data_IF_505679328511
#
_entry.id   IF_505679328511
#
_cell.length_a   1.000
_cell.length_b   1.000
_cell.length_c   1.000
_cell.angle_alpha   90.00
_cell.angle_beta   90.00
_cell.angle_gamma   90.00
#
_symmetry.space_group_name_H-M   'P 1'
#
loop_
_entity.id
_entity.type
_entity.pdbx_description
1 polymer ?
#
# COMPACT_ATOMS: atom_id res chain seq x y z
N UNK A 1 -34.07 -15.17 17.45
CA UNK A 1 -33.08 -15.59 16.44
C UNK A 1 -33.82 -14.33 14.94
N UNK A 2 -32.59 -13.42 15.56
CA UNK A 2 -32.78 -12.48 14.25
C UNK A 2 -32.29 -13.02 13.00
N UNK A 3 -33.40 -13.22 12.21
CA UNK A 3 -32.96 -13.54 10.41
C UNK A 3 -32.08 -12.51 9.71
N UNK A 4 -30.69 -12.83 9.80
CA UNK A 4 -30.14 -11.45 9.06
C UNK A 4 -30.82 -11.66 7.61
N UNK A 5 -30.90 -9.68 7.21
CA UNK A 5 -31.16 -9.21 6.71
C UNK A 5 -30.67 -9.87 5.00
N UNK A 6 -31.32 -10.55 4.11
CA UNK A 6 -31.21 -11.33 2.96
C UNK A 6 -30.45 -9.95 2.06
N UNK A 7 -30.04 -10.57 0.95
CA UNK A 7 -29.85 -9.03 0.40
C UNK A 7 -31.39 -8.35 -0.51
N UNK A 8 -31.81 -7.58 -0.39
CA UNK A 8 -32.96 -6.98 -0.58
C UNK A 8 -33.54 -6.93 -1.90
N UNK A 9 -32.56 -6.68 -3.09
CA UNK A 9 -33.55 -6.50 -4.17
C UNK A 9 -32.22 -6.04 -4.72
N UNK A 10 -31.86 -6.99 -6.15
CA UNK A 10 -30.88 -6.29 -7.17
C UNK A 10 -32.05 -5.79 -8.11
N UNK A 11 -32.04 -4.63 -8.81
CA UNK A 11 -32.53 -3.69 -9.59
C UNK A 11 -31.43 -3.70 -11.17
N UNK A 12 -32.34 -3.92 -12.00
CA UNK A 12 -31.35 -3.78 -13.33
C UNK A 12 -31.90 -2.35 -13.87
N UNK A 13 -30.96 -1.35 -14.36
CA UNK A 13 -31.09 0.46 -14.23
C UNK A 13 -30.41 0.24 -15.44
N UNK A 14 -30.75 0.89 -16.15
CA UNK A 14 -30.11 2.02 -17.49
C UNK A 14 -29.67 2.97 -17.32
N UNK A 15 -27.84 3.35 -17.08
CA UNK A 15 -27.72 4.57 -16.90
C UNK A 15 -27.22 5.27 -18.48
N UNK A 16 -26.84 6.72 -18.34
CA UNK A 16 -26.23 7.05 -19.55
C UNK A 16 -25.19 6.64 -19.37
N UNK A 17 -24.37 6.32 -20.52
CA UNK A 17 -22.89 5.88 -20.48
C UNK A 17 -22.14 7.25 -20.63
N UNK A 18 -20.33 7.11 -20.55
CA UNK A 18 -19.99 8.57 -20.04
C UNK A 18 -19.94 9.60 -21.27
N UNK A 19 -19.73 10.60 -20.96
CA UNK A 19 -19.37 11.50 -22.09
C UNK A 19 -19.24 11.45 -23.55
N UNK A 20 -18.49 10.43 -24.10
CA UNK A 20 -17.99 10.02 -25.57
C UNK A 20 -19.09 9.05 -26.40
N UNK A 21 -20.04 8.10 -25.28
CA UNK A 21 -21.10 7.04 -25.85
C UNK A 21 -22.33 7.48 -25.27
N UNK A 22 -23.43 8.10 -25.66
CA UNK A 22 -24.75 8.44 -25.48
C UNK A 22 -25.22 6.93 -25.53
N UNK A 23 -24.90 5.89 -25.14
CA UNK A 23 -25.64 4.75 -24.87
C UNK A 23 -26.09 3.85 -24.04
N UNK A 24 -27.44 3.87 -23.28
CA UNK A 24 -27.76 3.30 -22.41
C UNK A 24 -26.77 1.88 -21.88
N UNK A 25 -26.24 1.87 -20.58
CA UNK A 25 -25.86 0.45 -20.02
C UNK A 25 -26.55 0.30 -18.80
N UNK A 26 -26.97 -0.71 -19.02
CA UNK A 26 -27.45 -1.56 -18.32
C UNK A 26 -26.31 -2.19 -16.98
N UNK A 27 -27.05 -1.81 -15.78
CA UNK A 27 -26.27 -2.55 -14.53
C UNK A 27 -27.08 -2.66 -13.72
N UNK A 28 -26.74 -3.71 -12.44
CA UNK A 28 -27.40 -4.19 -11.42
C UNK A 28 -27.22 -3.46 -10.44
N UNK A 29 -28.35 -3.37 -10.00
CA UNK A 29 -28.07 -2.53 -8.43
C UNK A 29 -28.15 -3.46 -7.09
N UNK A 30 -27.14 -3.53 -6.09
CA UNK A 30 -27.45 -4.49 -5.24
C UNK A 30 -27.18 -3.64 -3.37
N UNK A 31 -28.71 -4.01 -2.91
CA UNK A 31 -28.61 -3.15 -2.02
C UNK A 31 -28.64 -3.95 -0.57
N UNK A 32 -28.39 -3.03 0.58
CA UNK A 32 -28.17 -4.14 2.08
C UNK A 32 -28.47 -2.77 2.56
N UNK A 33 -29.27 -2.93 4.02
CA UNK A 33 -29.51 -2.25 4.88
C UNK A 33 -28.70 -2.87 5.81
N UNK A 34 -28.38 -1.70 6.59
CA UNK A 34 -27.05 -2.32 7.48
C UNK A 34 -27.79 -2.46 8.88
N UNK A 35 -27.01 -3.11 9.84
CA UNK A 35 -28.10 -3.77 10.69
C UNK A 35 -27.31 -2.47 12.12
N UNK A 36 -28.09 -1.87 12.66
CA UNK A 36 -28.05 -0.73 13.48
C UNK A 36 -28.18 0.61 12.74
N UNK A 37 -28.26 1.08 11.29
CA UNK A 37 -28.01 2.35 10.61
C UNK A 37 -29.47 2.25 9.89
N UNK A 38 -30.43 3.43 9.80
CA UNK A 38 -31.71 3.28 8.93
C UNK A 38 -31.41 3.60 7.57
N UNK A 39 -29.64 3.44 7.31
CA UNK A 39 -29.17 3.46 5.87
C UNK A 39 -29.32 2.55 5.36
N UNK A 40 -29.62 2.49 3.79
CA UNK A 40 -28.88 1.48 3.09
C UNK A 40 -27.80 1.40 2.10
N UNK A 41 -26.70 0.61 1.81
CA UNK A 41 -25.66 0.67 1.32
C UNK A 41 -26.11 0.01 -0.07
N UNK A 42 -25.08 0.77 -1.12
CA UNK A 42 -25.96 -0.13 -2.96
C UNK A 42 -24.25 0.06 -3.26
N UNK A 43 -24.30 -0.83 -4.06
CA UNK A 43 -23.32 -1.10 -5.06
C UNK A 43 -23.83 -1.65 -6.60
N UNK A 44 -23.11 -1.07 -7.17
CA UNK A 44 -23.31 -1.04 -8.98
C UNK A 44 -22.32 -1.98 -9.35
N UNK A 45 -23.04 -2.80 -10.24
CA UNK A 45 -22.45 -3.62 -11.33
C UNK A 45 -22.52 -3.31 -12.06
N UNK A 46 -21.68 -3.64 -13.37
CA UNK A 46 -21.73 -3.72 -14.87
C UNK A 46 -22.08 -5.24 -14.73
N UNK A 47 -23.46 -5.89 -14.93
CA UNK A 47 -23.53 -7.46 -15.49
C UNK A 47 -22.29 -8.00 -16.15
N UNK A 48 -21.57 -9.00 -15.88
CA UNK A 48 -20.81 -9.94 -16.15
C UNK A 48 -21.22 -10.92 -17.49
N UNK A 49 -20.60 -11.16 -18.20
CA UNK A 49 -20.72 -11.82 -19.49
C UNK A 49 -21.65 -13.10 -18.73
N UNK A 50 -22.57 -13.97 -19.80
CA UNK A 50 -23.12 -14.79 -19.33
C UNK A 50 -22.66 -16.58 -19.08
N UNK A 51 -22.52 -16.88 -17.83
CA UNK A 51 -21.75 -18.38 -17.93
C UNK A 51 -20.63 -18.52 -16.36
N UNK A 52 -20.44 -17.06 -16.03
CA UNK A 52 -19.65 -16.47 -14.47
C UNK A 52 -20.80 -17.08 -13.58
N UNK A 53 -20.38 -18.52 -13.11
CA UNK A 53 -21.38 -18.62 -12.16
C UNK A 53 -19.88 -19.25 -10.83
N UNK A 54 -20.40 -18.79 -9.73
CA UNK A 54 -19.91 -20.08 -8.81
C UNK A 54 -21.10 -20.84 -8.25
N UNK A 55 -20.64 -22.15 -8.50
CA UNK A 55 -22.10 -23.30 -7.79
C UNK A 55 -23.64 -22.41 -8.41
N UNK A 56 -24.38 -22.37 -7.64
CA UNK A 56 -25.78 -21.83 -8.37
C UNK A 56 -25.92 -20.54 -8.36
N UNK A 57 -24.93 -19.68 -7.56
CA UNK A 57 -24.69 -18.30 -7.93
C UNK A 57 -23.95 -17.69 -8.84
N UNK A 58 -24.75 -16.15 -8.83
CA UNK A 58 -23.42 -15.30 -10.01
C UNK A 58 -22.67 -14.92 -9.65
N UNK A 59 -21.07 -14.82 -10.03
CA UNK A 59 -19.86 -14.45 -9.20
C UNK A 59 -19.90 -12.91 -8.77
N UNK A 60 -20.82 -12.07 -9.74
CA UNK A 60 -21.66 -10.37 -9.33
C UNK A 60 -22.47 -10.50 -8.24
N UNK A 61 -23.49 -11.68 -8.21
CA UNK A 61 -24.26 -11.48 -6.60
C UNK A 61 -23.01 -11.84 -5.41
N UNK A 62 -22.55 -12.86 -5.40
CA UNK A 62 -21.38 -13.32 -4.80
C UNK A 62 -20.74 -12.12 -4.09
N UNK A 63 -19.83 -11.17 -4.93
CA UNK A 63 -18.64 -10.14 -4.98
C UNK A 63 -19.53 -9.02 -4.26
N UNK A 64 -20.96 -8.69 -5.21
CA UNK A 64 -22.13 -7.82 -4.31
C UNK A 64 -22.28 -8.44 -3.04
N UNK A 65 -22.32 -9.41 -2.49
CA UNK A 65 -23.01 -9.79 -1.22
C UNK A 65 -21.72 -9.48 -0.18
N UNK A 66 -20.39 -10.33 -0.62
CA UNK A 66 -18.95 -9.78 0.03
C UNK A 66 -18.78 -7.96 0.08
N UNK A 67 -18.95 -7.32 -0.90
CA UNK A 67 -18.80 -6.28 -0.95
C UNK A 67 -19.59 -5.15 0.15
N UNK A 68 -20.72 -6.00 0.08
CA UNK A 68 -21.94 -4.72 1.00
C UNK A 68 -21.56 -5.19 2.47
N UNK A 69 -20.93 -6.51 2.66
CA UNK A 69 -20.44 -6.53 3.98
C UNK A 69 -19.25 -5.77 4.67
N UNK A 70 -18.29 -5.53 3.43
CA UNK A 70 -17.48 -5.11 3.82
C UNK A 70 -16.92 -3.93 3.73
N UNK A 71 -18.36 -3.27 2.74
CA UNK A 71 -18.67 -1.81 2.74
C UNK A 71 -18.14 -0.35 4.02
N UNK A 72 -16.96 0.40 4.36
CA UNK A 72 -17.03 0.95 5.53
C UNK A 72 -17.42 2.07 4.98
N UNK A 73 -19.10 2.60 4.70
CA UNK A 73 -18.78 3.93 4.41
C UNK A 73 -19.43 4.71 5.51
N UNK A 74 -19.12 5.78 6.04
CA UNK A 74 -19.84 6.57 7.31
C UNK A 74 -21.36 7.17 6.86
N UNK A 75 -22.26 6.54 6.68
CA UNK A 75 -23.61 6.55 6.69
C UNK A 75 -24.42 7.86 7.96
N UNK A 76 -24.59 9.34 6.94
CA UNK A 76 -24.78 9.99 8.02
C UNK A 76 -25.83 10.88 6.84
N UNK A 77 -26.71 11.70 7.36
CA UNK A 77 -27.66 12.61 6.71
C UNK A 77 -26.70 14.14 6.61
N UNK A 78 -26.20 14.31 5.67
CA UNK A 78 -25.65 16.06 5.65
C UNK A 78 -26.59 17.29 6.28
N UNK A 79 -26.38 17.64 7.61
CA UNK A 79 -26.74 19.19 8.13
C UNK A 79 -26.87 19.87 6.99
N UNK A 80 -27.38 20.87 6.77
CA UNK A 80 -27.53 21.68 5.62
C UNK A 80 -26.85 23.12 6.56
N UNK A 81 -25.77 23.95 6.00
CA UNK A 81 -24.91 25.07 6.42
C UNK A 81 -23.66 24.37 6.92
N UNK A 82 -22.64 24.93 6.33
CA UNK A 82 -21.22 24.89 6.48
C UNK A 82 -20.75 25.89 7.61
N UNK A 83 -20.05 25.79 8.92
CA UNK A 83 -20.19 26.72 10.27
C UNK A 83 -18.51 27.13 9.45
N UNK A 84 -17.91 28.17 9.86
CA UNK A 84 -16.54 28.84 9.80
C UNK A 84 -15.71 28.19 10.30
N UNK A 85 -15.86 27.36 11.82
CA UNK A 85 -15.05 26.20 12.19
C UNK A 85 -14.17 25.42 11.39
N UNK A 86 -15.20 24.69 10.79
CA UNK A 86 -14.87 23.86 10.04
C UNK A 86 -13.66 24.26 8.97
N UNK A 87 -13.91 25.22 7.96
CA UNK A 87 -12.76 25.23 6.98
C UNK A 87 -11.42 25.14 7.69
N UNK A 88 -11.60 26.30 8.70
CA UNK A 88 -10.23 26.64 9.33
C UNK A 88 -9.46 25.14 9.53
N UNK A 89 -9.84 24.15 10.15
CA UNK A 89 -9.54 23.14 10.75
C UNK A 89 -8.84 22.23 9.38
N UNK A 90 -10.38 22.00 8.51
CA UNK A 90 -9.89 21.40 7.36
C UNK A 90 -8.37 22.18 6.53
N UNK A 91 -8.24 23.54 6.55
CA UNK A 91 -6.80 24.13 6.01
C UNK A 91 -5.83 23.69 6.82
N UNK A 92 -5.85 23.46 7.89
CA UNK A 92 -4.57 23.36 9.27
C UNK A 92 -4.44 21.69 9.25
N UNK A 93 -5.08 21.08 8.63
CA UNK A 93 -5.03 19.36 8.00
C UNK A 93 -3.94 19.48 7.68
N UNK A 94 -4.86 19.97 5.95
CA UNK A 94 -4.45 20.00 4.60
C UNK A 94 -2.82 20.26 4.72
N UNK A 95 -2.83 21.54 4.98
CA UNK A 95 -1.54 21.97 5.24
C UNK A 95 -0.56 21.05 6.46
N UNK A 96 -0.75 20.51 7.26
CA UNK A 96 0.03 20.01 7.98
C UNK A 96 0.42 18.42 6.90
N UNK A 97 -0.74 17.94 6.31
CA UNK A 97 -0.08 16.99 5.54
C UNK A 97 0.72 17.07 4.30
N UNK A 98 0.39 18.52 3.48
CA UNK A 98 1.32 18.51 2.65
C UNK A 98 2.43 18.67 2.95
N UNK A 99 3.23 19.62 4.64
CA UNK A 99 3.91 19.99 4.73
C UNK A 99 5.18 18.91 5.43
N UNK A 100 4.22 17.87 5.65
CA UNK A 100 5.32 16.43 7.01
C UNK A 100 4.50 15.49 6.42
N UNK A 101 4.02 14.89 5.47
CA UNK A 101 3.44 13.60 4.51
C UNK A 101 3.66 13.58 3.28
N UNK A 102 3.14 14.77 2.84
CA UNK A 102 3.27 14.83 1.24
C UNK A 102 4.55 14.59 0.55
N UNK A 103 4.84 13.44 -0.77
CA UNK A 103 5.91 13.38 -1.33
C UNK A 103 5.60 13.89 -2.67
N UNK A 104 6.37 15.26 -2.94
CA UNK A 104 5.86 16.16 -4.04
C UNK A 104 6.86 15.77 -5.56
N UNK A 105 6.05 15.40 -6.59
CA UNK A 105 7.04 15.38 -7.86
C UNK A 105 7.07 16.36 -9.23
N UNK A 106 7.88 16.34 -9.97
CA UNK A 106 8.00 17.55 -10.54
C UNK A 106 6.58 17.74 -11.32
N UNK A 107 5.92 16.92 -12.06
CA UNK A 107 4.41 17.26 -12.56
C UNK A 107 3.26 16.94 -11.71
N UNK A 108 3.43 17.63 -10.27
CA UNK A 108 2.72 17.27 -9.02
C UNK A 108 1.44 18.67 -9.49
N UNK A 109 0.25 18.14 -9.09
CA UNK A 109 -1.03 18.59 -9.03
C UNK A 109 -1.82 19.01 -7.84
N UNK A 110 -1.08 18.96 -7.01
CA UNK A 110 -1.57 18.90 -5.56
C UNK A 110 -2.35 21.22 -5.13
N UNK A 111 -1.36 22.23 -5.83
CA UNK A 111 -2.10 23.26 -5.94
C UNK A 111 -3.23 23.74 -6.62
N UNK A 112 -3.09 22.97 -7.84
CA UNK A 112 -4.19 22.66 -9.10
C UNK A 112 -5.39 21.88 -8.84
N UNK A 113 -5.22 20.52 -8.49
CA UNK A 113 -6.60 19.93 -7.92
C UNK A 113 -6.40 19.52 -6.22
N UNK A 114 -5.49 18.73 -6.14
CA UNK A 114 -5.31 18.07 -5.40
C UNK A 114 -5.66 17.92 -3.92
N UNK A 115 -5.21 19.64 -3.56
CA UNK A 115 -5.50 20.26 -2.71
C UNK A 115 -6.70 20.22 -2.66
N UNK A 116 -7.80 20.61 -3.02
CA UNK A 116 -9.23 21.05 -3.25
C UNK A 116 -9.48 19.31 -2.77
N UNK A 117 -9.14 18.37 -3.72
CA UNK A 117 -9.83 16.94 -3.55
C UNK A 117 -9.34 16.40 -2.21
N UNK A 118 -8.41 16.58 -1.98
CA UNK A 118 -8.12 16.11 -0.37
C UNK A 118 -8.52 16.72 0.79
N UNK A 119 -9.01 18.26 0.68
CA UNK A 119 -9.82 19.65 1.73
C UNK A 119 -11.09 18.86 1.22
N UNK A 120 -12.10 18.30 0.36
CA UNK A 120 -12.81 17.86 0.71
C UNK A 120 -13.48 16.48 1.35
N UNK A 121 -12.58 15.57 0.91
CA UNK A 121 -12.41 14.58 2.22
C UNK A 121 -12.15 14.53 3.66
N UNK A 122 -11.06 15.81 3.58
CA UNK A 122 -11.13 16.41 5.14
C UNK A 122 -12.28 16.49 5.70
N UNK A 123 -12.96 17.74 5.14
CA UNK A 123 -14.37 18.20 5.43
C UNK A 123 -15.34 17.21 5.47
N UNK A 124 -15.45 16.53 5.04
CA UNK A 124 -16.49 15.53 4.76
C UNK A 124 -16.42 14.66 6.85
N UNK A 125 -15.29 14.16 6.89
CA UNK A 125 -14.70 13.66 8.53
C UNK A 125 -15.24 15.10 9.76
N UNK A 126 -14.80 15.99 9.32
CA UNK A 126 -14.62 17.11 10.12
C UNK A 126 -16.29 18.26 10.56
N UNK A 127 -16.67 17.72 9.29
CA UNK A 127 -18.12 18.28 9.12
C UNK A 127 -19.11 17.57 10.10
N UNK A 128 -18.88 15.87 10.23
CA UNK A 128 -18.98 14.97 10.75
C UNK A 128 -19.27 14.65 12.09
N UNK A 129 -17.82 15.72 12.55
CA UNK A 129 -17.51 14.91 14.20
C UNK A 129 -16.77 14.04 13.98
N UNK A 130 -16.52 13.17 13.23
CA UNK A 130 -16.00 11.65 13.62
C UNK A 130 -14.33 11.74 13.02
N UNK A 131 -13.50 10.61 13.33
CA UNK A 131 -12.37 10.33 13.33
C UNK A 131 -11.69 10.29 11.79
N UNK A 132 -10.91 11.13 11.38
CA UNK A 132 -10.31 11.36 10.00
C UNK A 132 -9.90 9.56 9.41
N UNK A 133 -10.18 8.86 8.20
CA UNK A 133 -9.82 7.46 7.84
C UNK A 133 -8.96 7.74 7.23
N UNK A 134 -7.24 7.52 7.10
CA UNK A 134 -6.87 6.99 5.94
C UNK A 134 -6.33 5.48 5.71
N UNK A 135 -6.17 5.65 4.60
CA UNK A 135 -5.60 4.18 4.27
C UNK A 135 -4.26 4.03 3.18
N UNK A 136 -3.81 3.11 3.66
CA UNK A 136 -2.08 3.18 3.21
C UNK A 136 -1.83 1.50 3.12
N UNK A 137 -2.08 1.15 1.34
CA UNK A 137 -1.81 0.10 0.85
C UNK A 137 -0.04 0.21 1.32
N UNK A 138 0.38 -0.90 2.06
CA UNK A 138 1.93 -0.49 1.72
C UNK A 138 2.53 -1.66 3.08
N UNK A 139 3.87 -1.86 3.18
CA UNK A 139 4.33 -3.40 4.19
C UNK A 139 3.45 -4.35 4.18
N UNK A 140 4.24 -5.21 2.35
CA UNK A 140 4.05 -6.44 2.61
C UNK A 140 4.99 -7.14 3.02
N UNK A 141 6.44 -7.40 2.72
CA UNK A 141 6.75 -8.16 3.19
C UNK A 141 8.51 -7.44 3.39
N UNK A 142 9.97 -7.77 3.44
CA UNK A 142 10.98 -7.47 3.21
C UNK A 142 11.38 -7.94 2.08
N UNK A 143 12.20 -7.53 1.27
CA UNK A 143 12.37 -7.58 -0.08
C UNK A 143 13.09 -9.07 -0.15
N UNK A 144 13.23 -10.47 -0.69
CA UNK A 144 13.44 -11.44 -1.16
C UNK A 144 15.49 -11.68 -1.22
N UNK A 145 15.64 -9.76 -2.02
CA UNK A 145 17.16 -9.96 -2.32
C UNK A 145 17.68 -8.96 -0.68
N UNK A 146 18.95 -10.01 -0.19
CA UNK A 146 19.21 -9.80 0.95
C UNK A 146 20.16 -8.64 0.51
N UNK A 147 20.59 -7.96 -0.57
CA UNK A 147 21.40 -6.87 -0.62
C UNK A 147 20.60 -5.62 -0.83
N UNK A 148 19.14 -5.84 -0.35
CA UNK A 148 18.24 -4.57 -0.47
C UNK A 148 18.10 -4.17 1.23
N UNK A 149 18.00 -5.25 1.78
CA UNK A 149 17.97 -5.73 3.33
C UNK A 149 18.23 -6.21 4.05
N UNK A 150 18.18 -5.92 5.40
CA UNK A 150 19.31 -6.89 6.76
C UNK A 150 19.24 -7.97 6.83
N UNK A 151 17.33 -8.32 6.47
CA UNK A 151 16.91 -9.96 7.09
C UNK A 151 15.44 -9.38 6.45
N UNK A 152 14.70 -10.84 7.06
CA UNK A 152 13.53 -10.98 6.78
C UNK A 152 12.54 -10.34 7.67
N UNK A 153 12.37 -10.01 8.67
CA UNK A 153 11.81 -8.96 9.92
C UNK A 153 11.54 -7.41 9.71
N UNK A 154 10.94 -6.84 10.00
CA UNK A 154 10.64 -5.98 10.46
C UNK A 154 12.17 -5.06 11.24
N UNK A 155 12.55 -3.40 10.81
CA UNK A 155 13.66 -3.35 11.21
C UNK A 155 13.86 -1.82 11.38
N UNK A 156 14.71 -0.77 11.49
CA UNK A 156 14.44 0.49 12.16
C UNK A 156 13.97 1.04 11.28
N UNK A 157 13.93 0.49 9.59
CA UNK A 157 13.04 1.68 8.52
C UNK A 157 11.99 1.64 8.70
N UNK A 158 10.90 0.30 9.18
CA UNK A 158 9.86 -0.32 9.52
C UNK A 158 9.21 0.75 10.78
N UNK A 159 10.19 0.83 12.16
CA UNK A 159 10.14 1.73 13.46
C UNK A 159 10.06 3.09 12.97
N UNK A 160 10.93 3.59 12.02
CA UNK A 160 11.03 5.20 11.65
C UNK A 160 9.95 5.33 11.09
N UNK A 161 9.47 4.55 9.81
CA UNK A 161 8.45 5.00 9.52
C UNK A 161 6.94 4.91 10.51
N UNK A 162 6.73 3.75 11.69
CA UNK A 162 5.65 3.51 12.22
C UNK A 162 5.53 4.80 12.84
N UNK A 163 6.70 5.46 13.55
CA UNK A 163 6.52 6.73 14.53
C UNK A 163 6.36 8.02 13.78
N UNK A 164 6.79 8.01 12.43
CA UNK A 164 6.26 8.94 11.76
C UNK A 164 4.37 9.13 11.49
N UNK A 165 3.84 7.91 11.31
CA UNK A 165 2.44 7.94 11.02
C UNK A 165 2.16 8.41 12.19
N UNK A 166 2.49 7.81 13.37
CA UNK A 166 1.50 7.84 14.80
C UNK A 166 1.69 9.29 15.14
N UNK A 167 2.90 9.87 14.69
CA UNK A 167 3.28 11.31 15.05
C UNK A 167 2.47 12.16 14.06
N UNK A 168 2.50 11.93 12.90
CA UNK A 168 1.17 12.64 12.35
C UNK A 168 0.05 12.81 12.86
N UNK A 169 -0.52 11.57 13.19
CA UNK A 169 -2.11 11.30 13.70
C UNK A 169 -2.02 12.20 15.09
N UNK A 170 -1.13 11.75 16.01
CA UNK A 170 -1.50 12.98 16.88
C UNK A 170 -0.99 14.32 17.01
N UNK A 171 -0.33 14.92 15.50
CA UNK A 171 -0.61 16.76 16.03
C UNK A 171 -1.84 16.60 14.74
N UNK A 172 -2.47 15.64 13.77
CA UNK A 172 -4.09 16.14 13.48
C UNK A 172 -5.21 16.00 14.66
N UNK A 173 -4.93 15.30 16.10
CA UNK A 173 -5.41 15.41 16.92
C UNK A 173 -5.09 16.58 17.54
N UNK A 174 -4.18 16.98 18.13
CA UNK A 174 -4.14 18.46 18.62
C UNK A 174 -4.62 19.39 17.61
N UNK A 175 -4.84 19.50 16.29
CA UNK A 175 -5.71 20.41 15.42
C UNK A 175 -7.18 19.99 15.77
N UNK A 176 -7.84 18.87 15.73
CA UNK A 176 -9.32 18.29 15.38
C UNK A 176 -9.40 17.03 16.55
N UNK A 177 -10.00 17.15 17.47
CA UNK A 177 -10.09 16.21 18.51
C UNK A 177 -10.48 14.93 18.18
N UNK A 178 -11.18 14.50 17.05
CA UNK A 178 -11.34 13.39 17.18
C UNK A 178 -10.07 12.18 16.48
N UNK A 179 -9.27 13.54 15.79
CA UNK A 179 -8.10 13.07 15.61
C UNK A 179 -8.03 12.62 14.12
N UNK A 180 -6.87 11.13 13.80
CA UNK A 180 -7.07 10.51 12.45
C UNK A 180 -6.47 8.72 13.15
N UNK A 181 -7.01 7.59 12.12
CA UNK A 181 -7.06 6.80 12.26
C UNK A 181 -6.35 6.80 10.86
N UNK A 182 -5.26 5.72 10.97
CA UNK A 182 -4.01 5.29 9.53
C UNK A 182 -4.18 3.91 9.96
N UNK A 183 -5.13 3.15 8.53
CA UNK A 183 -5.24 1.57 8.23
C UNK A 183 -4.12 1.50 7.11
N UNK A 184 -3.11 0.65 8.10
CA UNK A 184 -2.26 0.03 7.00
C UNK A 184 -2.57 -1.16 6.17
N UNK A 185 -2.63 -0.93 5.25
CA UNK A 185 -3.35 -2.38 4.12
C UNK A 185 -1.86 -3.00 3.96
N UNK A 186 -2.06 -4.39 4.24
CA UNK A 186 -0.75 -4.80 3.72
C UNK A 186 -1.59 -5.79 2.28
N UNK A 187 -0.36 -5.34 0.75
CA UNK A 187 -0.70 -5.73 -0.31
C UNK A 187 0.32 -7.13 -0.37
N UNK A 188 1.03 -7.36 0.62
CA UNK A 188 1.96 -8.90 1.04
C UNK A 188 1.51 -10.19 0.30
N UNK A 189 -0.11 -10.33 0.67
CA UNK A 189 -0.66 -11.48 0.26
C UNK A 189 -1.12 -11.18 -1.25
N UNK A 190 -1.25 -9.81 -1.82
CA UNK A 190 -1.38 -9.75 -3.12
C UNK A 190 -0.10 -9.87 -3.95
N UNK A 191 0.58 -10.15 -3.72
CA UNK A 191 2.10 -9.79 -4.31
C UNK A 191 2.67 -10.83 -3.64
N UNK A 192 2.60 -12.17 -2.91
CA UNK A 192 3.54 -13.12 -2.23
C UNK A 192 4.19 -13.79 -3.60
N UNK A 193 3.12 -14.12 -4.51
CA UNK A 193 3.86 -15.52 -5.82
C UNK A 193 4.79 -15.12 -6.93
N UNK A 194 4.42 -13.33 -6.69
CA UNK A 194 5.16 -12.67 -7.52
C UNK A 194 6.23 -12.15 -7.69
N UNK A 195 6.55 -12.48 -6.24
CA UNK A 195 8.04 -11.66 -5.88
C UNK A 195 8.39 -12.84 -5.17
N UNK A 196 8.17 -14.25 -4.80
CA UNK A 196 8.49 -15.35 -4.69
C UNK A 196 9.26 -15.40 -3.15
N UNK A 197 8.08 -15.02 -2.40
CA UNK A 197 7.69 -14.56 -0.86
C UNK A 197 7.03 -15.64 -0.28
N UNK A 198 6.87 -16.57 0.51
CA UNK A 198 6.04 -17.66 1.04
C UNK A 198 4.90 -16.81 1.88
N UNK A 199 3.55 -17.30 1.80
CA UNK A 199 2.53 -16.41 2.79
C UNK A 199 2.77 -16.64 4.02
N UNK A 200 2.93 -17.81 4.49
CA UNK A 200 4.01 -17.64 5.95
C UNK A 200 4.64 -16.84 6.23
N UNK A 201 5.92 -16.64 5.68
CA UNK A 201 6.89 -15.18 5.64
C UNK A 201 6.26 -13.81 5.67
N UNK A 202 4.80 -13.79 4.52
CA UNK A 202 3.98 -12.46 4.85
C UNK A 202 3.35 -12.45 5.96
N UNK A 203 2.91 -13.10 6.45
CA UNK A 203 2.22 -13.54 7.91
C UNK A 203 3.42 -12.81 9.01
N UNK A 204 4.31 -13.87 8.98
CA UNK A 204 5.41 -13.43 10.07
C UNK A 204 5.54 -12.17 10.15
N UNK A 205 6.30 -11.60 9.11
CA UNK A 205 6.77 -10.41 8.98
C UNK A 205 5.83 -9.29 9.72
N UNK A 206 4.39 -9.42 9.29
CA UNK A 206 3.01 -8.83 9.47
C UNK A 206 2.76 -9.00 11.12
N UNK A 207 2.88 -10.20 11.35
CA UNK A 207 2.99 -10.48 13.29
C UNK A 207 4.10 -9.63 13.91
N UNK A 208 5.46 -9.53 13.88
CA UNK A 208 6.60 -8.80 14.19
C UNK A 208 6.13 -7.41 13.70
N UNK A 209 5.53 -6.41 12.49
CA UNK A 209 4.90 -5.20 12.95
C UNK A 209 3.89 -4.66 13.67
N UNK A 210 2.67 -5.82 13.57
CA UNK A 210 1.99 -5.49 15.16
C UNK A 210 2.91 -5.02 16.16
N UNK A 211 3.81 -6.01 16.80
CA UNK A 211 4.35 -6.09 17.76
C UNK A 211 5.00 -4.47 18.12
N UNK A 212 5.84 -4.44 16.82
CA UNK A 212 6.91 -2.93 16.76
C UNK A 212 5.69 -2.00 16.84
N UNK A 213 4.50 -2.01 16.46
CA UNK A 213 3.29 -1.28 15.97
C UNK A 213 3.28 -0.74 17.52
N UNK A 214 2.59 -1.58 18.27
CA UNK A 214 1.66 -1.37 19.88
C UNK A 214 3.10 -1.28 20.59
N UNK A 215 4.14 -1.02 20.52
CA UNK A 215 5.40 -1.04 21.68
C UNK A 215 5.97 0.68 21.33
N UNK A 216 5.62 0.83 20.34
CA UNK A 216 5.57 2.23 19.79
C UNK A 216 4.37 2.91 20.04
N UNK A 217 3.32 2.54 19.99
CA UNK A 217 1.70 3.15 21.13
C UNK A 217 2.47 3.25 21.73
N UNK A 218 2.44 2.38 23.09
CA UNK A 218 2.81 2.31 24.06
C UNK A 218 3.70 3.58 24.38
N UNK A 219 4.64 3.47 23.72
CA UNK A 219 5.53 4.36 24.16
C UNK A 219 5.08 5.91 23.91
N UNK A 220 4.38 6.06 22.82
CA UNK A 220 3.58 7.66 22.60
C UNK A 220 2.12 7.76 23.40
N UNK A 221 1.89 6.80 25.12
CA UNK A 221 0.90 7.00 25.65
C UNK A 221 -0.65 7.11 25.05
N UNK A 222 -0.48 6.14 23.85
CA UNK A 222 -1.68 6.13 23.38
C UNK A 222 -2.70 5.49 24.06
N UNK A 223 -4.08 6.25 24.33
CA UNK A 223 -5.33 5.40 24.56
C UNK A 223 -5.95 4.81 23.01
N UNK A 224 -5.75 5.25 22.15
CA UNK A 224 -6.55 4.20 20.86
C UNK A 224 -5.54 4.20 19.95
N UNK A 225 -5.46 3.28 19.11
CA UNK A 225 -4.91 2.37 18.31
C UNK A 225 -5.14 3.44 16.78
N UNK A 226 -3.77 4.48 16.69
CA UNK A 226 -4.19 5.73 15.77
C UNK A 226 -3.44 4.65 14.56
N UNK A 227 -2.62 3.36 14.34
CA UNK A 227 -2.04 3.12 13.15
C UNK A 227 -2.51 1.63 13.55
N UNK A 228 -3.75 0.67 12.57
CA UNK A 228 -3.90 -0.35 12.28
C UNK A 228 -3.45 -1.38 11.47
N UNK A 229 -3.27 -2.56 11.36
CA UNK A 229 -3.32 -3.26 10.16
C UNK A 229 -4.12 -3.91 9.78
N UNK A 230 -3.67 -4.17 7.99
CA UNK A 230 -5.25 -5.15 7.61
C UNK A 230 -4.51 -6.26 6.76
N UNK A 231 -4.85 -7.16 5.97
CA UNK A 231 -4.08 -8.21 5.60
C UNK A 231 -5.41 -7.80 4.02
N UNK A 232 -5.14 -8.65 3.01
CA UNK A 232 -6.13 -9.25 2.05
C UNK A 232 -7.01 -10.19 2.98
N UNK A 233 -6.47 -10.80 3.50
CA UNK A 233 -7.29 -12.29 4.19
C UNK A 233 -8.75 -10.94 5.55
N UNK A 234 -7.39 -10.18 5.86
CA UNK A 234 -8.91 -9.47 6.81
C UNK A 234 -9.96 -8.18 6.09
N UNK A 235 -9.81 -8.11 5.18
CA UNK A 235 -10.35 -7.63 4.10
C UNK A 235 -11.45 -8.40 3.86
N UNK A 236 -11.62 -9.29 3.33
CA UNK A 236 -12.55 -10.41 3.10
C UNK A 236 -13.28 -10.76 4.43
N UNK A 237 -12.37 -11.15 5.18
CA UNK A 237 -13.07 -12.18 6.45
C UNK A 237 -13.75 -13.37 5.86
N UNK A 238 -13.47 -13.86 4.73
CA UNK A 238 -14.33 -14.99 4.52
C UNK A 238 -15.18 -16.18 5.68
N UNK A 239 -14.62 -16.38 6.92
CA UNK A 239 -14.64 -16.90 7.51
C UNK A 239 -16.10 -16.55 8.57
N UNK A 240 -16.21 -15.28 8.51
CA UNK A 240 -17.20 -14.62 9.36
C UNK A 240 -18.50 -14.55 7.77
N UNK A 241 -18.33 -14.56 7.01
CA UNK A 241 -19.39 -14.57 5.68
C UNK A 241 -20.26 -15.08 5.73
N UNK A 242 -21.84 -15.25 6.00
CA UNK A 242 -22.80 -16.18 6.18
C UNK A 242 -22.98 -17.77 4.96
N UNK A 243 -22.80 -17.17 3.78
CA UNK A 243 -22.71 -17.66 2.71
C UNK A 243 -21.33 -19.06 2.51
N UNK A 244 -20.57 -19.01 3.33
CA UNK A 244 -19.07 -18.99 3.61
C UNK A 244 -18.64 -20.17 4.97
N UNK A 245 -19.93 -19.81 6.04
CA UNK A 245 -19.99 -20.62 7.33
C UNK A 245 -20.42 -21.56 7.18
N UNK A 246 -20.46 -22.58 6.21
CA UNK A 246 -20.12 -24.12 6.24
C UNK A 246 -18.97 -24.25 5.71
N UNK A 247 -18.10 -25.60 6.44
CA UNK A 247 -17.06 -25.81 5.75
C UNK A 247 -16.71 -26.34 4.35
N UNK A 248 -18.00 -25.90 3.58
CA UNK A 248 -17.61 -27.06 2.22
C UNK A 248 -17.85 -25.71 1.03
N UNK A 249 -18.02 -24.61 1.71
CA UNK A 249 -17.71 -23.61 0.62
C UNK A 249 -16.69 -23.14 0.05
N UNK A 250 -15.54 -23.09 0.89
CA UNK A 250 -14.37 -22.46 0.50
C UNK A 250 -13.60 -23.79 -1.07
N UNK A 251 -13.67 -24.03 -1.19
CA UNK A 251 -14.07 -25.70 -2.56
C UNK A 251 -15.06 -25.62 -3.69
N UNK A 252 -16.13 -24.89 -3.68
CA UNK A 252 -17.11 -24.52 -4.02
C UNK A 252 -17.14 -23.44 -5.18
N UNK A 253 -15.91 -22.18 -4.80
CA UNK A 253 -15.89 -21.36 -5.65
C UNK A 253 -15.32 -22.11 -6.94
N UNK A 254 -15.61 -22.26 -8.05
CA UNK A 254 -15.17 -21.89 -9.16
C UNK A 254 -14.57 -21.07 -10.07
N UNK A 255 -13.84 -20.79 -9.55
CA UNK A 255 -12.88 -19.45 -10.04
C UNK A 255 -11.56 -19.81 -10.92
N UNK A 256 -11.31 -18.87 -11.39
CA UNK A 256 -10.09 -19.08 -12.86
C UNK A 256 -8.76 -19.66 -11.52
N UNK A 257 -7.85 -20.57 -12.00
CA UNK A 257 -6.00 -20.26 -11.34
C UNK A 257 -5.57 -19.39 -11.59
N UNK A 258 -5.36 -19.06 -10.87
CA UNK A 258 -4.03 -17.98 -10.93
C UNK A 258 -2.80 -17.85 -11.29
N UNK A 259 -1.89 -17.93 -12.36
CA UNK A 259 -1.19 -17.85 -13.67
C UNK A 259 0.09 -17.62 -12.06
N UNK A 260 1.10 -18.21 -11.72
CA UNK A 260 1.89 -18.10 -11.01
C UNK A 260 3.37 -18.43 -11.54
N UNK A 261 4.69 -17.46 -11.80
CA UNK A 261 5.50 -17.57 -11.83
C UNK A 261 6.52 -17.89 -11.52
N UNK A 262 6.48 -17.66 -9.93
CA UNK A 262 7.40 -18.53 -9.38
C UNK A 262 6.95 -19.38 -7.75
N UNK A 263 7.95 -20.66 -8.11
CA UNK A 263 7.60 -21.59 -6.68
C UNK A 263 7.31 -20.59 -5.83
N UNK A 264 6.19 -20.56 -4.91
CA UNK A 264 5.73 -20.39 -3.94
C UNK A 264 5.03 -21.08 -2.87
N UNK A 265 5.08 -21.04 -1.63
CA UNK A 265 4.39 -21.70 -0.61
C UNK A 265 2.66 -20.80 -0.38
N UNK A 266 1.85 -21.37 -1.25
CA UNK A 266 0.60 -20.36 -0.68
C UNK A 266 -0.31 -20.82 0.13
N UNK A 267 -0.70 -19.95 1.07
CA UNK A 267 -1.69 -20.77 2.22
C UNK A 267 -3.31 -20.63 1.26
N UNK A 268 -3.72 -21.45 1.35
CA UNK A 268 -5.50 -21.62 0.73
C UNK A 268 -6.42 -20.90 0.81
N UNK A 269 -6.09 -19.84 1.55
CA UNK A 269 -7.15 -18.67 2.10
C UNK A 269 -6.54 -17.67 1.45
N UNK A 270 -5.36 -17.59 1.74
CA UNK A 270 -4.84 -16.49 1.00
C UNK A 270 -4.94 -16.32 -0.80
N UNK A 271 -4.81 -17.75 -1.57
CA UNK A 271 -4.84 -17.82 -2.36
C UNK A 271 -6.36 -17.74 -2.63
N UNK A 272 -6.90 -18.38 -2.17
CA UNK A 272 -8.83 -17.93 -2.62
C UNK A 272 -9.23 -16.25 -2.56
N UNK A 273 -8.45 -15.73 -1.83
CA UNK A 273 -8.85 -14.43 -1.57
C UNK A 273 -8.03 -13.76 -2.81
N UNK A 274 -6.77 -13.99 -3.39
CA UNK A 274 -6.04 -13.54 -4.57
C UNK A 274 -7.12 -13.62 -5.88
N UNK A 275 -7.55 -14.99 -5.95
CA UNK A 275 -8.52 -15.35 -7.05
C UNK A 275 -9.86 -14.68 -7.21
N UNK A 276 -10.35 -14.29 -5.33
CA UNK A 276 -11.47 -13.48 -5.48
C UNK A 276 -11.53 -11.95 -6.03
N UNK A 277 -10.05 -11.23 -5.60
CA UNK A 277 -9.74 -10.13 -5.64
C UNK A 277 -9.36 -9.84 -7.61
N UNK A 278 -8.74 -10.87 -8.04
CA UNK A 278 -8.77 -11.14 -9.92
C UNK A 278 -9.93 -11.03 -10.22
N UNK A 279 -10.70 -11.75 -9.83
CA UNK A 279 -11.84 -12.32 -10.57
C UNK A 279 -13.06 -10.77 -10.36
N UNK A 280 -13.20 -10.19 -9.17
CA UNK A 280 -14.04 -9.19 -9.00
C UNK A 280 -13.23 -7.80 -9.11
N UNK A 281 -11.90 -7.10 -9.55
CA UNK A 281 -11.56 -6.09 -9.29
C UNK A 281 -10.53 -5.75 -10.74
N UNK A 282 -10.14 -6.74 -11.22
CA UNK A 282 -8.86 -6.78 -11.94
C UNK A 282 -9.42 -6.15 -13.54
N UNK A 283 -8.44 -5.26 -13.93
CA UNK A 283 -8.88 -4.44 -15.01
C UNK A 283 -8.31 -5.41 -16.34
N UNK A 284 -9.39 -5.50 -17.23
CA UNK A 284 -8.90 -6.19 -18.74
C UNK A 284 -7.73 -6.22 -19.44
N UNK A 285 -7.15 -7.34 -19.05
CA UNK A 285 -5.35 -8.07 -19.23
C UNK A 285 -5.29 -7.61 -20.58
N UNK A 286 -6.34 -7.81 -21.82
CA UNK A 286 -5.98 -7.38 -23.21
C UNK A 286 -5.95 -5.73 -22.85
N UNK A 287 -6.70 -4.76 -22.29
CA UNK A 287 -6.44 -3.40 -22.50
C UNK A 287 -5.47 -3.57 -22.31
N UNK A 288 -4.98 -3.76 -21.10
CA UNK A 288 -3.71 -3.13 -20.74
C UNK A 288 -2.14 -3.70 -21.42
N UNK A 289 -2.11 -4.98 -21.89
CA UNK A 289 -1.65 -5.29 -23.29
C UNK A 289 -1.51 -4.62 -24.72
N UNK A 290 -2.55 -4.15 -24.59
CA UNK A 290 -2.68 -3.31 -25.94
C UNK A 290 -2.38 -1.53 -25.89
N UNK A 291 -2.19 -1.19 -24.56
CA UNK A 291 -2.05 -0.10 -24.22
C UNK A 291 -0.18 0.21 -24.54
N UNK A 292 0.24 -1.18 -24.00
CA UNK A 292 1.54 -1.19 -23.74
C UNK A 292 2.31 -1.80 -25.56
N UNK A 293 1.43 -2.35 -26.41
CA UNK A 293 2.00 -2.62 -27.28
C UNK A 293 1.42 -1.64 -28.43
N UNK A 294 0.90 -0.56 -28.15
CA UNK A 294 0.47 0.80 -29.39
C UNK A 294 1.06 1.94 -28.35
N UNK A 295 2.55 1.59 -27.15
CA UNK A 295 2.81 2.48 -26.91
C UNK A 295 2.41 3.76 -26.32
N UNK A 296 1.27 3.43 -25.59
CA UNK A 296 0.77 4.69 -24.43
C UNK A 296 1.84 5.33 -23.44
N UNK A 297 2.39 6.32 -23.39
CA UNK A 297 4.01 6.74 -23.03
C UNK A 297 3.23 6.41 -21.48
N UNK A 298 1.96 7.05 -20.68
CA UNK A 298 1.77 6.82 -19.15
C UNK A 298 2.39 5.34 -18.72
N UNK A 299 1.65 3.81 -19.70
CA UNK A 299 1.53 2.57 -19.24
C UNK A 299 2.42 1.67 -19.72
N UNK A 300 3.45 2.29 -20.90
CA UNK A 300 4.75 1.58 -21.12
C UNK A 300 6.14 2.18 -20.34
N UNK A 301 5.98 3.41 -19.93
CA UNK A 301 6.67 3.94 -18.79
C UNK A 301 6.74 3.21 -17.37
N UNK A 302 5.25 2.72 -17.01
CA UNK A 302 4.97 2.32 -15.45
C UNK A 302 5.32 0.47 -15.82
N UNK A 303 5.35 -0.38 -17.27
CA UNK A 303 5.61 -1.28 -17.31
C UNK A 303 7.05 -1.59 -17.42
N UNK A 304 7.80 -0.83 -18.31
CA UNK A 304 9.40 -0.60 -18.03
C UNK A 304 9.60 -0.57 -16.89
N UNK A 305 9.11 0.50 -16.17
CA UNK A 305 9.34 0.83 -14.47
C UNK A 305 9.54 -0.55 -13.57
N UNK A 306 8.43 -1.12 -13.85
CA UNK A 306 8.20 -2.69 -12.79
C UNK A 306 9.09 -3.71 -13.61
N UNK A 307 9.16 -3.43 -14.93
CA UNK A 307 10.45 -4.95 -15.31
C UNK A 307 11.76 -5.00 -14.58
N UNK A 308 12.51 -3.28 -14.72
CA UNK A 308 13.42 -3.08 -14.10
C UNK A 308 13.55 -3.12 -12.65
N UNK A 309 12.46 -3.24 -12.13
CA UNK A 309 12.43 -2.84 -10.43
C UNK A 309 12.44 -4.60 -10.21
N UNK A 310 11.47 -5.46 -10.71
CA UNK A 310 11.50 -6.97 -10.78
C UNK A 310 12.87 -7.49 -11.13
N UNK A 311 13.26 -7.13 -12.22
CA UNK A 311 14.70 -7.75 -12.81
C UNK A 311 15.49 -7.07 -11.48
N UNK A 312 15.82 -6.28 -10.92
CA UNK A 312 16.53 -6.24 -9.90
C UNK A 312 16.36 -7.04 -8.36
N UNK A 313 15.43 -7.41 -8.02
CA UNK A 313 14.79 -8.72 -7.19
C UNK A 313 15.27 -9.95 -7.65
N UNK A 314 14.82 -10.27 -8.60
CA UNK A 314 14.82 -11.70 -9.32
C UNK A 314 15.84 -11.60 -9.97
N UNK A 315 17.48 -10.83 -9.90
CA UNK A 315 18.42 -11.38 -10.39
C UNK A 315 19.49 -11.96 -9.35
N UNK A 316 19.05 -11.57 -8.23
CA UNK A 316 19.89 -12.35 -6.87
C UNK A 316 19.47 -13.41 -5.74
N UNK A 317 18.08 -13.43 -6.68
CA UNK A 317 17.10 -14.14 -5.77
C UNK A 317 16.87 -15.67 -6.19
N UNK A 318 16.93 -16.56 -5.29
CA UNK A 318 17.62 -17.65 -4.72
C UNK A 318 16.83 -19.17 -6.29
N UNK A 319 15.53 -18.81 -6.08
CA UNK A 319 14.70 -19.51 -7.29
C UNK A 319 15.16 -19.34 -8.66
N UNK A 320 15.85 -18.36 -8.90
CA UNK A 320 16.14 -17.86 -10.10
C UNK A 320 17.77 -18.11 -10.34
N UNK A 321 18.49 -18.47 -9.92
CA UNK A 321 20.29 -18.38 -9.96
C UNK A 321 20.49 -18.83 -10.91
N UNK A 322 19.69 -20.39 -11.13
CA UNK A 322 19.73 -21.15 -12.69
C UNK A 322 19.72 -20.32 -13.68
N UNK A 323 18.79 -19.43 -13.84
CA UNK A 323 18.50 -19.45 -15.34
C UNK A 323 19.65 -18.07 -15.41
N UNK A 324 19.85 -18.16 -17.44
CA UNK A 324 20.91 -16.76 -17.51
C UNK A 324 19.65 -15.76 -17.53
N UNK A 325 20.66 -14.90 -17.69
CA UNK A 325 20.39 -13.10 -17.50
C UNK A 325 18.90 -12.65 -18.57
N UNK A 326 19.05 -13.84 -19.60
CA UNK A 326 18.03 -13.25 -20.83
C UNK A 326 16.36 -13.95 -20.02
N UNK A 327 16.71 -15.16 -19.94
CA UNK A 327 15.78 -15.77 -19.00
C UNK A 327 14.91 -15.44 -17.73
N UNK A 328 15.87 -14.97 -17.27
CA UNK A 328 15.52 -13.64 -15.95
C UNK A 328 14.57 -12.52 -15.92
N UNK A 329 15.23 -11.90 -17.72
CA UNK A 329 14.69 -10.50 -18.02
C UNK A 329 13.03 -10.64 -18.73
N UNK A 330 13.47 -11.82 -19.29
CA UNK A 330 11.40 -12.88 -19.78
C UNK A 330 10.78 -12.75 -18.30
N UNK A 331 10.93 -13.28 -17.54
CA UNK A 331 10.36 -13.60 -16.22
C UNK A 331 9.99 -12.55 -15.40
N UNK A 332 10.75 -11.27 -15.10
CA UNK A 332 11.19 -9.78 -14.66
C UNK A 332 9.67 -9.26 -15.59
N UNK A 333 9.86 -9.51 -16.89
CA UNK A 333 8.72 -9.00 -17.54
C UNK A 333 7.05 -9.57 -17.65
N UNK A 334 7.09 -10.57 -17.44
CA UNK A 334 5.70 -11.42 -17.17
C UNK A 334 4.63 -11.36 -15.61
N UNK A 335 6.05 -11.07 -14.75
CA UNK A 335 5.71 -10.89 -13.22
C UNK A 335 5.43 -9.55 -13.45
N UNK A 336 6.37 -8.42 -13.87
CA UNK A 336 6.01 -6.93 -14.29
C UNK A 336 4.54 -6.79 -14.66
N UNK A 337 3.81 -7.41 -15.43
CA UNK A 337 2.59 -7.43 -16.11
C UNK A 337 1.43 -7.84 -15.03
N UNK A 338 1.63 -8.92 -14.21
CA UNK A 338 0.71 -9.32 -13.62
C UNK A 338 0.45 -8.56 -11.93
N UNK A 339 1.65 -7.78 -11.66
CA UNK A 339 1.91 -7.32 -10.56
C UNK A 339 0.89 -5.58 -11.09
N UNK A 340 0.89 -5.13 -12.48
CA UNK A 340 0.05 -3.87 -12.66
C UNK A 340 -1.13 -4.63 -12.52
N UNK A 341 -1.47 -5.44 -13.32
CA UNK A 341 -2.87 -6.08 -13.24
C UNK A 341 -3.23 -5.98 -11.60
N UNK A 342 -2.72 -6.96 -10.77
CA UNK A 342 -3.14 -6.63 -9.26
C UNK A 342 -2.93 -5.90 -8.53
N UNK A 343 -2.25 -4.67 -8.46
CA UNK A 343 -1.85 -4.02 -7.89
C UNK A 343 -3.24 -3.01 -8.37
N UNK A 344 -3.64 -2.82 -10.06
CA UNK A 344 -4.79 -1.75 -9.96
C UNK A 344 -6.50 -2.05 -9.48
N UNK A 345 -6.28 -3.81 -9.49
CA UNK A 345 -7.23 -4.75 -9.16
C UNK A 345 -7.42 -4.26 -7.31
N UNK A 346 -6.61 -4.57 -6.82
CA UNK A 346 -5.87 -3.85 -5.29
C UNK A 346 -6.72 -2.56 -5.45
N UNK A 347 -5.91 -1.53 -5.98
CA UNK A 347 -6.37 -0.37 -5.85
C UNK A 347 -8.40 0.07 -5.87
N UNK A 348 -8.73 -0.79 -6.85
CA UNK A 348 -10.22 -0.97 -6.94
C UNK A 348 -10.65 -1.44 -5.72
N UNK A 349 -10.42 -2.88 -5.36
CA UNK A 349 -11.01 -3.15 -4.05
C UNK A 349 -11.30 -2.41 -3.05
N UNK A 350 -9.44 -1.76 -2.55
CA UNK A 350 -9.90 -0.32 -1.38
C UNK A 350 -10.34 0.81 -1.67
N UNK A 351 -10.91 0.86 -2.75
CA UNK A 351 -11.79 1.97 -3.38
C UNK A 351 -13.43 1.56 -3.15
N UNK A 352 -13.91 0.23 -3.47
CA UNK A 352 -15.07 -0.59 -2.99
C UNK A 352 -15.32 -0.25 -1.86
N UNK A 353 -14.16 -1.23 -0.88
CA UNK A 353 -14.02 -0.88 0.78
C UNK A 353 -14.23 0.06 1.63
N UNK A 354 -13.55 0.98 1.15
CA UNK A 354 -13.08 2.01 1.96
C UNK A 354 -13.64 3.43 0.64
N UNK A 355 -14.29 4.05 0.40
CA UNK A 355 -15.14 5.19 -0.45
C UNK A 355 -14.59 6.25 0.30
N UNK A 356 -14.57 6.73 1.52
CA UNK A 356 -14.44 7.66 2.39
C UNK A 356 -13.21 8.29 2.55
N UNK A 357 -12.04 6.93 2.81
CA UNK A 357 -11.21 7.10 3.58
C UNK A 357 -9.96 7.87 2.53
N UNK A 358 -9.19 8.72 2.70
CA UNK A 358 -7.95 9.53 2.10
C UNK A 358 -7.34 8.49 1.86
N UNK A 359 -6.89 8.22 0.83
CA UNK A 359 -5.93 7.31 0.23
C UNK A 359 -4.62 7.76 0.01
N UNK A 360 -3.76 7.01 0.63
CA UNK A 360 -2.45 7.43 1.10
C UNK A 360 -1.74 6.35 0.12
N UNK A 361 -0.79 6.77 -0.53
CA UNK A 361 0.69 5.37 -1.51
C UNK A 361 1.84 6.19 -1.06
N UNK A 362 2.62 4.64 -0.84
CA UNK A 362 4.56 4.89 -1.00
C UNK A 362 4.62 4.60 -2.64
N UNK A 363 3.63 5.01 -3.42
CA UNK A 363 4.00 5.17 -4.74
C UNK A 363 4.23 6.86 -5.36
N UNK A 364 4.61 7.21 -6.10
CA UNK A 364 4.75 8.70 -6.83
C UNK A 364 3.70 8.68 -7.51
N UNK A 365 2.65 9.80 -7.06
CA UNK A 365 1.75 10.34 -7.84
C UNK A 365 2.02 11.55 -8.25
N UNK A 366 1.37 12.19 -9.49
CA UNK A 366 0.91 13.39 -9.61
C UNK A 366 0.08 14.50 -8.53
N UNK A 367 -0.08 13.45 -7.13
CA UNK A 367 -1.15 14.24 -5.89
C UNK A 367 -2.54 14.59 -6.73
N UNK A 368 -3.04 14.32 -7.63
CA UNK A 368 -4.47 15.01 -8.19
C UNK A 368 -5.40 14.31 -7.49
N UNK A 369 -5.25 13.69 -6.66
CA UNK A 369 -6.54 12.74 -6.12
C UNK A 369 -6.86 11.35 -7.54
N UNK A 370 -7.41 10.30 -6.82
CA UNK A 370 -7.75 10.08 -5.29
C UNK A 370 -6.79 9.78 -4.76
N UNK A 371 -5.33 9.39 -4.78
CA UNK A 371 -4.39 9.02 -4.47
C UNK A 371 -3.08 9.61 -4.23
N UNK A 372 -2.69 9.96 -2.82
CA UNK A 372 -1.48 10.78 -2.72
C UNK A 372 -0.52 10.23 -2.10
N UNK A 373 1.00 10.31 -2.95
CA UNK A 373 2.37 9.63 -2.14
C UNK A 373 2.67 10.93 -1.10
N UNK A 374 3.07 9.62 -0.49
CA UNK A 374 3.77 10.08 1.16
C UNK A 374 5.47 9.37 0.96
N UNK A 375 5.70 10.45 2.33
CA UNK A 375 7.44 10.10 2.15
C UNK A 375 7.54 9.38 4.13
N UNK A 376 7.54 8.31 4.15
CA UNK A 376 7.84 7.64 5.49
C UNK A 376 8.82 7.85 6.36
N UNK A 377 10.18 8.31 5.53
CA UNK A 377 11.20 8.87 6.24
C UNK A 377 11.46 10.51 6.15
N UNK A 378 11.37 11.12 7.23
CA UNK A 378 11.36 12.43 7.11
C UNK A 378 13.16 13.00 6.66
N UNK A 379 13.03 13.84 5.41
CA UNK A 379 14.22 13.99 5.22
C UNK A 379 15.33 15.33 5.57
N UNK A 380 14.40 15.69 7.26
CA UNK A 380 15.46 16.44 7.75
C UNK A 380 16.40 15.59 8.96
N UNK A 381 15.70 14.35 9.05
CA UNK A 381 16.49 13.11 9.98
C UNK A 381 16.71 12.08 9.01
N UNK A 382 16.61 11.97 8.51
CA UNK A 382 16.94 10.77 7.29
C UNK A 382 17.12 11.13 6.06
N UNK A 383 18.68 10.34 5.54
CA UNK A 383 19.02 10.57 3.87
C UNK A 383 19.27 9.72 3.16
N UNK A 384 18.42 9.36 2.04
CA UNK A 384 18.66 8.29 0.91
C UNK A 384 19.90 8.54 0.37
N UNK A 385 20.73 7.55 0.35
CA UNK A 385 21.81 7.60 -0.34
C UNK A 385 21.97 6.51 -1.23
N UNK A 386 22.55 6.32 -2.71
CA UNK A 386 22.71 5.23 -3.59
C UNK A 386 23.94 4.88 -3.27
N UNK A 387 25.02 5.15 -2.57
CA UNK A 387 26.85 4.85 -2.24
C UNK A 387 26.79 5.98 -0.86
N UNK A 388 27.96 5.32 -0.35
CA UNK A 388 28.40 5.43 0.90
C UNK A 388 28.90 6.61 0.96
N UNK A 389 30.18 7.11 -0.25
CA UNK A 389 30.43 7.88 -0.24
C UNK A 389 29.82 9.70 -0.48
N UNK A 390 28.95 9.03 -0.72
CA UNK A 390 27.98 10.76 -0.61
C UNK A 390 28.04 11.43 1.13
N UNK A 391 28.07 10.55 2.34
CA UNK A 391 28.13 10.49 3.51
C UNK A 391 28.85 11.63 3.74
N UNK A 392 28.82 12.69 4.36
CA UNK A 392 29.23 14.26 4.67
C UNK A 392 29.34 15.06 3.51
N UNK A 393 28.67 14.48 2.66
CA UNK A 393 28.69 15.88 1.32
C UNK A 393 27.51 16.56 1.30
N UNK A 394 27.40 17.54 1.32
CA UNK A 394 26.32 18.68 1.70
C UNK A 394 25.46 19.07 0.07
N UNK A 395 26.09 17.84 -0.58
CA UNK A 395 25.43 18.08 -2.11
C UNK A 395 23.77 17.33 -2.34
N UNK A 396 23.21 18.69 -2.42
CA UNK A 396 21.65 18.42 -2.65
C UNK A 396 21.59 17.43 -4.14
N UNK A 397 22.44 16.53 -4.08
CA UNK A 397 21.25 15.29 -5.24
C UNK A 397 19.93 16.00 -5.84
N UNK A 398 19.75 17.07 -5.94
CA UNK A 398 18.21 17.16 -7.20
C UNK A 398 18.22 16.08 -8.15
N UNK A 399 17.66 14.76 -7.56
CA UNK A 399 17.12 13.86 -8.39
C UNK A 399 15.95 14.44 -9.54
N UNK A 400 15.83 15.56 -9.13
CA UNK A 400 14.49 16.11 -10.03
C UNK A 400 15.06 16.55 -11.17
N UNK A 401 15.74 16.05 -11.73
CA UNK A 401 15.92 16.15 -13.75
C UNK A 401 15.57 14.91 -14.26
N UNK A 402 14.22 14.97 -15.32
CA UNK A 402 14.07 13.79 -16.32
C UNK A 402 13.40 12.81 -15.49
N UNK A 403 12.27 12.71 -16.13
CA UNK A 403 11.04 11.80 -15.60
C UNK A 403 11.32 10.26 -16.27
N UNK A 404 11.92 9.72 -15.70
CA UNK A 404 12.23 8.06 -16.49
C UNK A 404 11.47 7.18 -15.33
N UNK A 405 10.74 6.26 -16.15
CA UNK A 405 9.96 5.45 -15.11
C UNK A 405 10.24 4.92 -14.00
N UNK A 406 11.63 5.05 -13.73
CA UNK A 406 12.35 4.37 -12.36
C UNK A 406 11.63 5.37 -11.34
N UNK A 407 11.68 6.68 -11.78
CA UNK A 407 11.12 7.54 -10.32
C UNK A 407 9.42 7.30 -10.15
N UNK A 408 9.01 6.93 -10.76
CA UNK A 408 7.89 6.70 -10.38
C UNK A 408 7.43 5.51 -9.26
N UNK A 409 8.42 4.58 -9.08
CA UNK A 409 8.75 3.98 -8.03
C UNK A 409 9.73 4.00 -7.07
N UNK A 410 10.39 5.23 -6.88
CA UNK A 410 11.44 5.57 -6.50
C UNK A 410 11.01 6.89 -4.71
N UNK A 411 10.25 6.12 -4.46
CA UNK A 411 10.16 6.95 -3.10
C UNK A 411 10.71 5.44 -2.01
N UNK A 412 11.67 5.93 -0.85
CA UNK A 412 12.50 4.63 -0.38
C UNK A 412 11.50 4.40 0.50
N UNK A 413 11.10 2.80 0.75
CA UNK A 413 10.71 2.44 1.51
C UNK A 413 11.73 1.44 2.32
N UNK A 414 10.96 1.14 3.67
CA UNK A 414 11.86 0.27 4.24
C UNK A 414 11.96 -1.05 4.08
N UNK A 415 11.32 -1.69 3.53
CA UNK A 415 11.15 -3.21 3.08
C UNK A 415 12.12 -3.23 1.62
N UNK A 416 12.48 -2.00 1.06
CA UNK A 416 13.73 -2.45 0.14
C UNK A 416 15.06 -1.52 0.59
N UNK A 417 15.36 -1.45 1.54
CA UNK A 417 16.53 -0.56 1.72
C UNK A 417 16.79 -1.04 3.79
N UNK A 418 17.58 -1.19 3.93
CA UNK A 418 18.14 -0.43 5.19
C UNK A 418 18.48 0.56 5.86
N UNK A 419 18.66 0.86 7.10
CA UNK A 419 18.93 2.16 8.03
C UNK A 419 20.39 1.77 8.48
N UNK A 420 21.00 2.41 8.19
CA UNK A 420 22.71 3.16 8.87
C UNK A 420 22.80 4.04 9.24
N UNK A 421 23.51 4.56 10.50
CA UNK A 421 23.78 5.28 11.55
C UNK A 421 25.45 5.32 11.34
N UNK A 422 25.39 6.65 10.83
CA UNK A 422 27.23 6.82 11.53
C UNK A 422 27.63 7.30 12.98
N UNK A 423 28.76 6.72 13.79
CA UNK A 423 28.39 7.39 15.28
C UNK A 423 29.35 8.98 14.66
N UNK A 424 28.81 9.32 15.59
CA UNK A 424 28.78 11.00 16.11
C UNK A 424 27.77 11.82 14.95
N UNK A 425 27.32 11.40 13.43
CA UNK A 425 26.65 12.22 12.75
C UNK A 425 25.42 12.08 13.66
N UNK A 426 24.33 13.06 13.50
CA UNK A 426 22.64 13.28 14.08
C UNK A 426 22.06 12.38 13.06
N UNK A 427 22.68 12.47 11.45
CA UNK A 427 21.62 11.95 10.31
C UNK A 427 21.75 10.35 10.37
N UNK A 428 20.35 9.84 10.02
CA UNK A 428 20.02 8.17 9.60
C UNK A 428 20.30 8.25 8.06
N UNK A 429 20.58 7.41 7.72
CA UNK A 429 20.71 6.61 6.13
C UNK A 429 20.41 5.78 5.77
N UNK A 430 19.56 5.77 4.76
CA UNK A 430 18.38 4.79 4.10
C UNK A 430 19.17 4.59 2.95
N UNK A 431 19.57 3.46 2.97
CA UNK A 431 20.53 2.56 1.64
C UNK A 431 20.31 1.21 1.32
N UNK A 432 20.71 0.71 0.05
CA UNK A 432 20.40 -0.45 0.19
C UNK A 432 21.49 -1.57 0.90
N UNK A 433 21.08 -2.57 1.70
CA UNK A 433 22.28 -3.15 1.97
C UNK A 433 23.32 -3.89 1.84
N UNK A 434 23.21 -4.03 0.47
CA UNK A 434 24.68 -4.64 -0.51
C UNK A 434 25.67 -3.64 -0.52
N UNK A 435 25.28 -2.19 -0.62
CA UNK A 435 26.14 -1.01 -0.32
C UNK A 435 27.43 -1.24 0.94
N UNK A 436 26.62 -1.54 1.96
CA UNK A 436 27.22 -1.72 2.93
C UNK A 436 28.49 -3.20 3.05
N UNK A 437 27.74 -4.21 2.62
CA UNK A 437 28.41 -5.05 2.45
C UNK A 437 29.79 -5.52 1.40
N UNK A 438 29.32 -4.75 0.15
CA UNK A 438 30.29 -4.69 -1.11
C UNK A 438 31.60 -3.72 -0.86
N UNK A 439 31.61 -3.09 0.15
CA UNK A 439 32.03 -1.87 0.28
C UNK A 439 33.41 -1.25 0.12
N UNK A 440 34.11 -0.61 -1.09
CA UNK A 440 35.38 0.73 -1.56
C UNK A 440 35.70 1.51 0.15
N UNK A 441 34.33 1.06 1.37
CA UNK A 441 34.44 1.91 1.86
C UNK A 441 34.75 1.22 3.63
N UNK A 442 34.93 0.16 3.78
CA UNK A 442 35.28 -0.79 4.58
C UNK A 442 37.03 -0.75 4.98
N UNK A 443 37.83 0.18 4.37
CA UNK A 443 39.04 0.57 4.34
C UNK A 443 38.97 1.72 5.46
N UNK A 444 37.72 2.66 5.47
CA UNK A 444 37.55 3.56 6.62
C UNK A 444 37.17 3.79 7.66
N UNK A 445 35.68 2.49 7.82
CA UNK A 445 35.05 2.42 8.89
C UNK A 445 34.77 0.71 8.89
N UNK A 446 34.41 0.58 10.34
CA UNK A 446 33.86 -0.71 10.56
C UNK A 446 32.53 -0.81 10.76
N UNK A 447 31.68 -1.57 10.45
CA UNK A 447 30.38 -2.00 10.47
C UNK A 447 30.02 -3.06 11.15
N UNK A 448 29.01 -2.71 12.61
CA UNK A 448 28.17 -3.61 13.07
C UNK A 448 27.00 -3.40 13.30
N UNK A 449 26.04 -5.08 12.94
CA UNK A 449 24.70 -4.81 13.26
C UNK A 449 24.55 -4.64 14.53
N UNK A 450 23.70 -3.61 14.84
CA UNK A 450 22.73 -3.41 16.04
C UNK A 450 21.71 -4.31 15.88
N UNK A 451 21.32 -5.47 17.05
CA UNK A 451 20.39 -6.11 17.12
C UNK A 451 19.01 -4.70 17.34
N UNK A 452 18.01 -4.83 17.07
CA UNK A 452 16.51 -4.38 17.95
C UNK A 452 15.86 -5.45 19.14
N UNK A 453 14.97 -4.75 19.30
CA UNK A 453 13.91 -5.73 20.04
C UNK A 453 12.82 -4.72 19.58
N UNK A 454 11.68 -5.56 18.49
CA UNK A 454 10.53 -4.81 18.21
C UNK A 454 9.64 -4.78 19.33
N UNK A 455 9.90 -5.60 20.61
CA UNK A 455 8.87 -5.52 21.92
C UNK A 455 8.91 -4.03 22.35
N UNK A 456 10.07 -3.72 22.74
CA UNK A 456 10.44 -2.52 23.01
C UNK A 456 10.21 -1.34 22.04
N UNK A 457 10.16 -1.45 20.72
CA UNK A 457 9.87 -0.05 19.43
C UNK A 457 11.45 -0.07 19.26
N UNK A 458 11.87 -0.96 19.10
CA UNK A 458 13.62 -0.54 18.57
C UNK A 458 13.84 -1.81 17.22
N UNK A 459 14.08 -1.71 16.17
CA UNK A 459 14.14 -1.61 15.25
C UNK A 459 16.21 -2.16 14.68
N UNK A 460 16.44 -2.91 14.26
CA UNK A 460 18.00 -3.23 14.30
C UNK A 460 18.31 -2.28 13.06
N UNK A 461 19.20 -2.23 12.98
CA UNK A 461 20.30 -1.36 11.96
C UNK A 461 21.20 -1.52 11.88
N UNK A 462 22.29 -0.97 11.11
CA UNK A 462 23.78 -0.62 11.08
C UNK A 462 24.39 0.17 11.37
N UNK A 463 25.64 0.12 12.23
CA UNK A 463 26.03 1.22 12.67
C UNK A 463 27.41 1.77 12.36
N UNK A 464 27.88 2.25 11.30
CA UNK A 464 29.30 2.91 10.72
C UNK A 464 29.94 3.48 12.07
N UNK A 465 31.58 2.91 12.45
CA UNK A 465 32.18 3.58 13.08
C UNK A 465 33.59 3.76 12.27
N UNK A 466 34.01 5.11 12.00
CA UNK A 466 35.14 5.79 11.90
C UNK A 466 36.26 4.80 12.40
N UNK A 467 37.03 4.19 11.56
CA UNK A 467 38.83 4.07 12.32
C UNK A 467 39.15 5.71 12.69
N UNK A 468 39.88 5.50 13.56
CA UNK A 468 40.59 6.55 14.47
C UNK A 468 41.92 6.57 13.43
N UNK A 469 42.37 7.45 12.82
CA UNK A 469 43.44 7.37 12.39
C UNK A 469 44.21 7.03 13.61
N UNK A 470 45.27 6.37 13.50
CA UNK A 470 46.57 6.06 14.08
C UNK A 470 47.07 7.29 13.93
N UNK A 471 46.64 8.83 14.43
CA UNK A 471 47.75 9.97 14.92
C UNK A 471 49.02 9.46 14.77
N UNK A 472 49.65 9.96 13.43
CA UNK A 472 51.22 10.09 12.59
C UNK A 472 51.72 10.61 14.08
N UNK A 473 52.53 9.68 15.15
CA UNK A 473 53.22 10.11 16.26
C UNK A 473 54.67 10.62 15.13
N UNK A 474 54.67 11.49 14.91
CA UNK A 474 56.18 11.65 13.91
C UNK A 474 56.75 13.21 14.31
#
# INVERSE_FOLDING_TARGET
MATEPGLGHCLKVCLPGNDDDLELQEVDIYERQRANMDSIVGFMLKPAPPGWTIGSVSIDQFFAELILDRIDVTATTLPAVTEPPVDLTVERIVNLFDKELRYCVQNDQWETQGRNYFAEKVRFFVYHNSTLQLCLPAFPCKSSNLEKVIGVLPDRGEEIALRRLHAFAHKVEKIYPPGAKISIISDGHVFSDCIGVDDETVDEYGEHLKVLNRAISLAMSEETERVQFQSLVDLFKLTSFSPLTSPIAVGMLDLPELQHYLATNLDNTAELCRRILVAGCQPSEESLRTQIESGDKSTLALYRGFSRFMLQDLDRHPLTQSQSRSQRKKLAAKVAFEMILRNQAYSNLIELIFPDCLRLSIHAHNNSGPKFGIRLFDTATVRAIGQLDSIGSSGINSDEGDVTASHLLHIPTPWHNCIVQVAGDPKLYVVKNGVVKEGSFIPKYSADLVTGNLAKGEGAFVLLKRHVDSVSTT
#
